data_IF_265608677083
#
_entry.id   IF_265608677083
#
_cell.length_a   1.000
_cell.length_b   1.000
_cell.length_c   1.000
_cell.angle_alpha   90.00
_cell.angle_beta   90.00
_cell.angle_gamma   90.00
#
_symmetry.space_group_name_H-M   'P 1'
#
loop_
_entity.id
_entity.type
_entity.pdbx_description
1 polymer ?
#
# COMPACT_ATOMS: atom_id res chain seq x y z
N UNK A 1 -13.49 -13.58 12.55
CA UNK A 1 -12.15 -14.90 12.60
C UNK A 1 -10.82 -14.43 13.61
N UNK A 2 -10.38 -13.45 12.88
CA UNK A 2 -8.84 -13.27 13.34
C UNK A 2 -9.32 -12.93 15.25
N UNK A 3 -10.39 -12.63 15.92
CA UNK A 3 -10.33 -12.82 17.47
C UNK A 3 -10.49 -13.85 17.70
N UNK A 4 -10.31 -15.16 17.16
CA UNK A 4 -10.38 -16.00 17.52
C UNK A 4 -9.19 -17.00 17.56
N UNK A 5 -7.89 -16.44 16.59
CA UNK A 5 -6.94 -16.93 16.67
C UNK A 5 -5.84 -16.29 18.02
N UNK A 6 -4.61 -17.12 18.46
CA UNK A 6 -4.41 -17.04 19.66
C UNK A 6 -3.65 -15.49 19.36
N UNK A 7 -3.41 -14.44 19.79
CA UNK A 7 -2.43 -13.31 20.13
C UNK A 7 -1.38 -12.97 19.20
N UNK A 8 -0.31 -14.24 19.33
CA UNK A 8 0.72 -14.18 18.80
C UNK A 8 0.63 -14.66 17.04
N UNK A 9 -0.41 -15.39 16.87
CA UNK A 9 -0.85 -15.64 15.37
C UNK A 9 -1.43 -14.32 15.01
N UNK A 10 -2.79 -14.05 15.58
CA UNK A 10 -3.12 -12.60 15.24
C UNK A 10 -2.29 -11.74 14.52
N UNK A 11 -1.13 -11.05 15.36
CA UNK A 11 -0.24 -10.35 15.24
C UNK A 11 0.16 -10.43 13.92
N UNK A 12 1.06 -11.72 13.81
CA UNK A 12 2.06 -12.43 12.97
C UNK A 12 0.60 -12.40 11.78
N UNK A 13 -0.73 -11.95 11.57
CA UNK A 13 -1.26 -11.79 10.84
C UNK A 13 -2.10 -10.56 10.62
N UNK A 14 -1.87 -9.63 11.04
CA UNK A 14 -2.05 -8.48 10.68
C UNK A 14 -0.49 -7.99 10.61
N UNK A 15 0.83 -7.71 10.74
CA UNK A 15 1.71 -7.26 10.56
C UNK A 15 2.37 -8.27 8.93
N UNK A 16 1.06 -8.77 8.50
CA UNK A 16 1.60 -9.40 6.80
C UNK A 16 0.69 -8.36 6.02
N UNK A 17 -0.33 -7.31 6.93
CA UNK A 17 -1.31 -5.77 6.01
C UNK A 17 -0.49 -4.52 6.44
N UNK A 18 -0.08 -4.79 7.70
CA UNK A 18 -0.09 -3.29 8.21
C UNK A 18 1.18 -3.35 8.76
N UNK A 19 2.01 -2.37 8.74
CA UNK A 19 3.54 -2.69 9.67
C UNK A 19 3.24 -1.97 10.95
N UNK A 20 4.36 -2.93 11.70
CA UNK A 20 4.19 -2.47 12.99
C UNK A 20 4.13 -1.29 13.53
N UNK A 21 4.21 -0.37 14.05
CA UNK A 21 4.04 0.94 14.33
C UNK A 21 5.00 1.84 15.59
N UNK A 22 6.17 0.53 15.05
CA UNK A 22 7.56 0.33 16.33
C UNK A 22 8.29 1.63 15.51
N UNK A 23 8.49 2.60 16.78
CA UNK A 23 9.43 3.70 16.20
C UNK A 23 11.28 3.68 16.46
N UNK A 24 11.24 2.51 14.64
CA UNK A 24 13.18 2.60 14.89
C UNK A 24 13.14 3.30 13.64
N UNK A 25 14.53 4.06 14.35
CA UNK A 25 14.46 5.12 13.32
C UNK A 25 15.52 5.03 12.24
N UNK A 26 15.96 4.06 12.21
CA UNK A 26 16.78 2.75 11.50
C UNK A 26 15.84 2.12 10.74
N UNK A 27 14.83 2.36 10.61
CA UNK A 27 14.00 1.07 9.65
C UNK A 27 13.01 1.96 9.60
N UNK A 28 12.18 3.33 9.65
CA UNK A 28 10.81 3.69 9.97
C UNK A 28 10.42 3.06 9.06
N UNK A 29 8.63 2.64 9.74
CA UNK A 29 7.40 2.60 8.43
C UNK A 29 7.55 3.21 7.64
N UNK A 30 6.97 3.24 6.29
CA UNK A 30 6.88 4.15 5.34
C UNK A 30 6.16 5.56 5.12
N UNK A 31 4.81 5.37 6.24
CA UNK A 31 4.20 6.46 6.12
C UNK A 31 4.80 7.32 7.19
N UNK A 32 5.63 7.18 8.01
CA UNK A 32 6.58 7.87 8.99
C UNK A 32 7.35 8.88 8.31
N UNK A 33 7.54 8.65 7.32
CA UNK A 33 8.61 9.28 6.45
C UNK A 33 7.80 10.94 5.67
N UNK A 34 6.30 10.54 5.82
CA UNK A 34 5.70 11.09 5.02
C UNK A 34 6.33 11.18 3.50
N UNK A 35 6.90 10.42 2.91
CA UNK A 35 7.10 9.95 1.80
C UNK A 35 6.18 8.89 1.17
N UNK A 36 5.37 7.82 2.36
CA UNK A 36 4.28 6.91 1.16
C UNK A 36 3.14 7.72 1.58
N UNK A 37 2.25 7.41 0.50
CA UNK A 37 1.03 7.57 0.61
C UNK A 37 -0.42 6.60 0.20
N UNK A 38 -1.20 6.35 0.84
CA UNK A 38 -2.53 5.36 0.18
C UNK A 38 -3.48 6.52 -0.92
N UNK A 39 -4.01 6.16 -1.76
CA UNK A 39 -4.96 6.82 -1.79
C UNK A 39 -5.94 5.93 -3.67
N UNK A 40 -6.59 6.58 -3.54
CA UNK A 40 -8.13 5.81 -4.81
C UNK A 40 -8.25 7.14 -6.34
N UNK A 41 -8.99 6.50 -6.90
CA UNK A 41 -9.40 7.18 -7.50
C UNK A 41 -10.81 7.81 -7.88
N UNK A 42 -11.34 8.87 -7.96
CA UNK A 42 -12.65 9.25 -8.18
C UNK A 42 -13.19 9.77 -9.29
N UNK A 43 -14.17 9.45 -9.65
CA UNK A 43 -14.88 9.62 -10.36
C UNK A 43 -14.96 11.76 -10.76
N UNK A 44 -15.54 11.92 -11.96
CA UNK A 44 -16.29 13.68 -11.40
C UNK A 44 -17.03 14.14 -10.80
N UNK A 45 -18.26 12.71 -10.37
CA UNK A 45 -19.25 13.62 -9.54
C UNK A 45 -18.52 13.15 -7.97
N UNK A 46 -17.24 12.76 -7.69
CA UNK A 46 -16.27 12.60 -6.63
C UNK A 46 -16.92 11.01 -6.05
N UNK A 47 -17.05 9.91 -6.66
CA UNK A 47 -17.19 8.69 -6.24
C UNK A 47 -16.42 7.94 -6.21
N UNK A 48 -15.71 7.39 -5.43
CA UNK A 48 -14.70 5.96 -5.54
C UNK A 48 -15.11 4.89 -6.99
N UNK A 49 -13.96 5.03 -7.68
CA UNK A 49 -13.96 3.59 -9.02
C UNK A 49 -13.60 2.40 -8.13
N UNK A 50 -14.38 1.12 -9.05
CA UNK A 50 -14.01 0.01 -8.42
C UNK A 50 -12.32 -0.29 -8.34
N UNK A 51 -12.24 -0.76 -7.44
CA UNK A 51 -11.11 -0.98 -7.03
C UNK A 51 -10.84 -2.77 -6.70
N UNK A 52 -11.67 -3.30 -6.92
CA UNK A 52 -11.75 -5.04 -6.40
C UNK A 52 -11.78 -4.95 -4.93
N UNK A 53 -11.08 -4.39 -4.01
CA UNK A 53 -11.29 -4.09 -2.81
C UNK A 53 -10.92 -3.07 -1.97
N UNK A 54 -11.28 -2.86 -0.63
CA UNK A 54 -10.88 -1.51 0.02
C UNK A 54 -9.43 -1.28 0.44
N UNK A 55 -8.99 -0.54 1.16
CA UNK A 55 -7.89 -0.35 1.69
C UNK A 55 -8.01 -1.34 3.10
N UNK A 56 -6.83 -1.76 3.08
CA UNK A 56 -6.80 -2.83 4.48
C UNK A 56 -7.70 -4.06 4.81
N UNK A 57 -7.95 -4.71 3.52
CA UNK A 57 -8.94 -5.72 3.46
C UNK A 57 -7.95 -6.96 3.56
N UNK A 58 -8.37 -8.17 4.09
CA UNK A 58 -7.91 -9.25 4.79
C UNK A 58 -7.71 -10.01 3.37
N UNK A 59 -7.39 -10.04 2.14
CA UNK A 59 -7.79 -10.53 0.93
C UNK A 59 -6.69 -10.51 0.07
N UNK A 60 -6.55 -11.38 -0.94
CA UNK A 60 -5.24 -11.31 -2.18
C UNK A 60 -5.87 -10.54 -3.10
N UNK A 61 -6.69 -9.49 -3.16
CA UNK A 61 -7.11 -8.95 -3.81
C UNK A 61 -6.16 -7.59 -3.54
N UNK A 62 -5.95 -7.39 -2.49
CA UNK A 62 -4.86 -6.48 -2.08
C UNK A 62 -3.95 -6.28 -2.86
N UNK A 63 -3.29 -7.63 -3.55
CA UNK A 63 -2.08 -7.05 -4.35
C UNK A 63 -2.19 -6.37 -5.44
N UNK A 64 -1.41 -5.35 -6.34
CA UNK A 64 -1.56 -4.51 -7.09
C UNK A 64 -1.73 -5.48 -8.62
N UNK A 65 -0.80 -6.45 -8.51
CA UNK A 65 -0.94 -7.28 -9.58
C UNK A 65 -2.14 -8.20 -9.83
N UNK A 66 -3.30 -8.16 -8.52
CA UNK A 66 -4.25 -9.81 -8.53
C UNK A 66 -5.10 -9.69 -9.81
N UNK A 67 -5.63 -8.67 -10.31
CA UNK A 67 -6.44 -8.18 -11.79
C UNK A 67 -5.69 -8.72 -12.81
N UNK A 68 -4.14 -8.64 -12.98
CA UNK A 68 -3.48 -8.88 -14.35
C UNK A 68 -3.42 -10.21 -14.71
N UNK A 69 -3.44 -11.00 -13.68
CA UNK A 69 -3.61 -12.54 -14.07
C UNK A 69 -5.21 -13.12 -14.66
N UNK A 70 -5.15 -13.41 -15.96
CA UNK A 70 -6.30 -13.34 -16.47
C UNK A 70 -7.55 -14.50 -15.62
N UNK A 71 -7.02 -15.82 -14.75
CA UNK A 71 -7.86 -15.98 -14.19
C UNK A 71 -8.83 -15.78 -12.92
N UNK A 72 -8.26 -14.18 -12.74
CA UNK A 72 -8.53 -13.37 -12.02
C UNK A 72 -9.69 -12.52 -12.02
N UNK A 73 -10.20 -12.72 -13.68
CA UNK A 73 -11.05 -11.55 -14.23
C UNK A 73 -11.93 -12.75 -15.01
N UNK A 74 -12.94 -12.57 -14.27
CA UNK A 74 -14.54 -13.36 -14.79
C UNK A 74 -15.13 -12.35 -15.07
N UNK A 75 -15.31 -11.12 -15.27
CA UNK A 75 -16.33 -10.54 -16.63
C UNK A 75 -15.82 -9.50 -16.32
N UNK A 76 -16.88 -8.39 -16.72
CA UNK A 76 -17.20 -6.81 -17.04
C UNK A 76 -16.42 -5.95 -16.15
N UNK A 77 -16.96 -6.37 -14.58
CA UNK A 77 -16.88 -5.72 -13.31
C UNK A 77 -15.24 -5.63 -13.05
N UNK A 78 -14.82 -6.95 -13.35
CA UNK A 78 -12.72 -7.01 -12.96
C UNK A 78 -12.20 -6.40 -14.06
N UNK A 79 -12.94 -6.39 -15.15
CA UNK A 79 -12.30 -5.94 -16.16
C UNK A 79 -12.33 -4.13 -15.84
N UNK A 80 -13.15 -3.61 -15.75
CA UNK A 80 -13.43 -2.42 -15.20
C UNK A 80 -12.05 -2.06 -14.12
N UNK A 81 -12.30 -3.24 -12.59
CA UNK A 81 -11.13 -2.92 -11.83
C UNK A 81 -9.87 -3.01 -12.00
N UNK A 82 -9.55 -3.70 -13.03
CA UNK A 82 -7.75 -4.28 -13.69
C UNK A 82 -7.63 -2.41 -14.71
N UNK A 83 -8.46 -2.47 -15.11
CA UNK A 83 -8.32 -0.98 -16.21
C UNK A 83 -8.19 0.48 -15.40
N UNK A 84 -9.21 0.33 -13.89
CA UNK A 84 -8.90 1.66 -12.66
C UNK A 84 -7.66 1.63 -12.22
N UNK A 85 -6.94 0.45 -11.65
CA UNK A 85 -6.09 0.37 -11.06
C UNK A 85 -4.44 0.37 -12.16
N UNK A 86 -4.57 0.24 -13.57
CA UNK A 86 -3.77 0.07 -14.26
C UNK A 86 -3.59 1.43 -14.53
N UNK A 87 -4.69 2.76 -13.81
CA UNK A 87 -5.35 4.12 -14.52
C UNK A 87 -4.28 5.02 -13.46
N UNK A 88 -4.45 4.42 -12.32
CA UNK A 88 -3.29 4.75 -11.10
C UNK A 88 -2.99 4.03 -11.17
N UNK A 89 -2.01 3.29 -11.09
CA UNK A 89 -0.75 2.49 -11.26
C UNK A 89 0.35 3.48 -12.35
N UNK A 90 -0.02 3.56 -13.84
CA UNK A 90 0.58 4.05 -14.35
C UNK A 90 0.73 5.95 -13.97
N UNK A 91 -0.03 6.52 -13.89
CA UNK A 91 -0.37 7.95 -13.15
C UNK A 91 0.93 8.10 -12.34
N UNK A 92 0.85 6.79 -10.80
CA UNK A 92 2.23 7.06 -9.94
C UNK A 92 2.88 7.12 -10.26
N UNK A 93 3.31 5.86 -11.29
CA UNK A 93 4.82 5.76 -11.55
C UNK A 93 5.33 6.61 -12.51
N UNK A 94 4.60 7.57 -13.64
CA UNK A 94 4.94 8.18 -14.65
C UNK A 94 5.08 10.05 -13.64
N UNK A 95 4.40 9.75 -12.29
CA UNK A 95 4.83 10.97 -11.72
C UNK A 95 5.87 10.70 -10.47
N UNK A 96 6.90 9.75 -10.60
CA UNK A 96 7.91 8.87 -9.74
C UNK A 96 8.04 8.29 -8.93
N UNK A 97 6.85 7.81 -8.37
CA UNK A 97 6.73 7.48 -6.94
C UNK A 97 7.15 5.47 -7.45
N UNK A 98 6.41 4.81 -6.92
CA UNK A 98 7.06 3.56 -6.74
C UNK A 98 5.17 2.67 -5.70
N UNK A 99 5.29 1.64 -6.29
CA UNK A 99 3.86 1.19 -6.03
C UNK A 99 4.44 -0.14 -4.60
N UNK A 100 3.88 -0.52 -3.38
CA UNK A 100 4.34 -1.53 -3.23
C UNK A 100 3.60 -2.53 -3.47
N UNK A 101 3.94 -3.61 -3.64
CA UNK A 101 3.25 -4.87 -4.56
C UNK A 101 2.11 -5.40 -3.66
N UNK A 102 2.32 -5.51 -2.62
CA UNK A 102 1.02 -6.39 -1.90
C UNK A 102 0.36 -5.21 -1.45
N UNK A 103 -0.57 -3.96 -2.07
CA UNK A 103 -1.44 -2.70 -2.35
C UNK A 103 -1.29 -2.14 -2.57
N UNK A 104 -2.41 -2.48 -3.65
CA UNK A 104 -2.77 -1.44 -4.71
C UNK A 104 -3.08 -0.13 -4.58
N UNK A 105 -2.72 0.51 -3.89
CA UNK A 105 -3.22 1.88 -2.83
C UNK A 105 -1.92 2.67 -2.37
N UNK A 106 -1.06 1.46 -1.53
CA UNK A 106 0.15 2.40 -1.58
C UNK A 106 1.23 2.82 -2.44
N UNK A 107 1.86 3.94 -2.48
CA UNK A 107 2.68 4.41 -3.28
C UNK A 107 4.02 4.99 -2.33
N UNK A 108 5.38 4.30 -3.01
CA UNK A 108 6.22 5.35 -1.96
C UNK A 108 7.07 6.50 -2.93
N UNK A 109 7.41 7.14 -2.39
CA UNK A 109 8.11 8.48 -3.19
C UNK A 109 9.63 8.61 -2.06
N UNK A 110 10.65 8.66 -2.49
CA UNK A 110 11.84 9.39 -1.45
C UNK A 110 12.26 8.67 -0.15
N UNK A 111 11.53 7.41 0.23
CA UNK A 111 11.37 6.51 1.14
C UNK A 111 12.73 5.42 1.06
N UNK A 112 12.75 4.92 1.95
CA UNK A 112 13.33 3.44 1.67
C UNK A 112 12.96 2.36 0.33
N UNK A 113 11.72 2.16 0.80
CA UNK A 113 10.91 1.38 -0.45
C UNK A 113 11.35 1.68 -2.00
N UNK A 114 10.72 3.31 -2.01
CA UNK A 114 11.38 3.89 -3.24
C UNK A 114 13.10 3.84 -3.65
N UNK A 115 13.69 4.26 -2.89
CA UNK A 115 15.09 4.15 -2.73
C UNK A 115 15.58 2.72 -3.58
N UNK A 116 15.58 2.23 -3.01
CA UNK A 116 15.03 0.38 -3.10
C UNK A 116 14.68 -0.11 -4.54
N UNK A 117 13.78 0.25 -4.97
CA UNK A 117 13.22 -0.10 -6.11
C UNK A 117 13.95 0.96 -7.56
N UNK A 118 14.17 2.19 -7.11
CA UNK A 118 14.88 3.23 -8.13
C UNK A 118 16.22 3.32 -8.30
N UNK A 119 17.12 2.09 -7.32
CA UNK A 119 18.31 2.09 -6.73
C UNK A 119 18.93 3.83 -6.88
N UNK A 120 18.53 4.47 -5.72
CA UNK A 120 18.88 5.78 -5.20
C UNK A 120 19.18 5.37 -4.32
N UNK A 121 20.04 6.31 -3.21
CA UNK A 121 19.92 6.91 -2.27
C UNK A 121 17.83 7.49 -1.24
N UNK A 122 17.77 6.94 -0.27
CA UNK A 122 16.53 7.72 0.30
C UNK A 122 16.47 9.27 0.53
N UNK A 123 15.70 10.07 0.37
CA UNK A 123 15.40 11.11 0.36
C UNK A 123 15.08 11.79 1.75
N UNK A 124 14.17 11.06 2.94
CA UNK A 124 13.25 11.15 3.53
C UNK A 124 13.19 9.92 4.40
N UNK A 125 13.61 10.42 5.92
CA UNK A 125 13.87 9.72 7.13
C UNK A 125 12.32 9.86 7.79
N UNK A 126 11.80 8.72 8.50
CA UNK A 126 11.18 8.84 9.17
C UNK A 126 11.07 10.13 10.79
N UNK A 127 10.10 10.37 10.49
CA UNK A 127 9.69 11.84 11.72
C UNK A 127 8.78 11.08 12.92
N UNK A 128 9.74 11.34 13.86
CA UNK A 128 8.78 11.13 14.68
C UNK A 128 8.89 11.94 15.96
N UNK A 129 8.08 12.26 16.96
CA UNK A 129 8.09 12.58 17.91
C UNK A 129 8.78 12.38 19.20
N UNK A 130 9.29 13.11 20.26
CA UNK A 130 10.46 13.07 21.13
C UNK A 130 9.22 12.12 22.50
N UNK A 131 8.34 11.80 22.11
CA UNK A 131 7.74 11.06 23.15
C UNK A 131 7.65 9.42 22.72
N UNK A 132 7.38 9.27 21.05
CA UNK A 132 7.34 8.18 20.24
C UNK A 132 8.91 7.54 20.59
N UNK A 133 9.79 7.95 20.64
CA UNK A 133 11.34 7.54 21.04
C UNK A 133 11.61 7.13 22.08
N UNK A 134 10.72 7.81 23.17
CA UNK A 134 11.16 7.23 24.44
C UNK A 134 10.08 6.63 25.42
N UNK A 135 9.35 6.57 24.47
CA UNK A 135 8.25 5.99 25.21
C UNK A 135 8.14 4.46 25.82
#
# INVERSE_FOLDING_TARGET
HLEELPEAKRRATICKFVSDPVPDTKVPPAHTTGGAIDLTLLDPEGRELPMGCGFDAFTDKTCAAYFEALEHVQGAEDEQVRENRRLLYYAMIDAGFTNLPSEWWHYDYGDRFWAYYMRKPAIYEGVFTREEIHG
#
